data_IF_414601895040
#
_entry.id   IF_414601895040
#
_cell.length_a   1.000
_cell.length_b   1.000
_cell.length_c   1.000
_cell.angle_alpha   90.00
_cell.angle_beta   90.00
_cell.angle_gamma   90.00
#
_symmetry.space_group_name_H-M   'P 1'
#
loop_
_entity.id
_entity.type
_entity.pdbx_description
1 polymer ?
#
# COMPACT_ATOMS: atom_id res chain seq x y z
N UNK A 1 -31.41 8.78 -2.59
CA UNK A 1 -30.94 9.84 -2.82
C UNK A 1 -29.42 9.10 -2.91
N UNK A 2 -29.16 7.99 -2.43
CA UNK A 2 -28.11 7.29 -2.64
C UNK A 2 -26.89 7.47 -1.26
N UNK A 3 -27.34 8.24 -0.65
CA UNK A 3 -26.59 8.76 0.40
C UNK A 3 -26.55 7.33 1.63
N UNK A 4 -24.68 6.87 1.54
CA UNK A 4 -24.31 5.89 2.29
C UNK A 4 -24.34 7.06 3.47
N UNK A 5 -25.26 6.41 4.62
CA UNK A 5 -25.01 6.79 6.29
C UNK A 5 -24.13 5.96 7.27
N UNK A 6 -23.49 7.03 8.04
CA UNK A 6 -22.79 6.30 9.08
C UNK A 6 -23.46 6.64 10.53
N UNK A 7 -22.48 6.34 11.48
CA UNK A 7 -22.79 6.47 13.16
C UNK A 7 -21.41 6.65 13.30
N UNK A 8 -21.02 7.85 13.58
CA UNK A 8 -19.65 8.06 14.94
C UNK A 8 -19.73 7.05 15.90
N UNK A 9 -19.00 5.91 15.96
CA UNK A 9 -19.05 5.30 16.76
C UNK A 9 -17.52 6.07 18.24
N UNK A 10 -16.57 6.39 17.77
CA UNK A 10 -15.27 6.67 18.34
C UNK A 10 -14.69 8.24 17.61
N UNK A 11 -13.93 8.49 18.30
CA UNK A 11 -12.90 9.48 17.75
C UNK A 11 -11.58 9.24 18.68
N UNK A 12 -10.85 9.16 17.69
CA UNK A 12 -8.97 8.37 18.44
C UNK A 12 -8.26 9.59 18.37
N UNK A 13 -6.97 9.49 19.54
CA UNK A 13 -6.39 11.36 19.65
C UNK A 13 -6.05 11.20 18.73
N UNK A 14 -5.39 10.47 17.54
CA UNK A 14 -4.20 11.02 16.39
C UNK A 14 -5.34 11.03 15.29
N UNK A 15 -6.59 11.27 15.87
CA UNK A 15 -7.37 11.78 14.46
C UNK A 15 -8.36 10.57 14.03
N UNK A 16 -8.10 9.40 13.79
CA UNK A 16 -9.14 8.65 13.67
C UNK A 16 -10.34 8.45 13.80
N UNK A 17 -11.64 7.99 12.73
CA UNK A 17 -12.65 8.55 13.48
C UNK A 17 -13.67 6.78 13.20
N UNK A 18 -13.70 5.96 14.22
CA UNK A 18 -14.99 4.65 13.75
C UNK A 18 -16.33 5.11 13.60
N UNK A 19 -16.49 4.69 12.20
CA UNK A 19 -17.76 4.73 11.58
C UNK A 19 -18.39 3.11 11.54
N UNK A 20 -19.81 3.19 12.10
CA UNK A 20 -20.26 2.20 11.86
C UNK A 20 -21.68 2.70 10.82
N UNK A 21 -21.63 1.95 9.76
CA UNK A 21 -22.02 1.95 8.54
C UNK A 21 -23.54 0.87 8.46
N UNK A 22 -24.79 2.04 7.83
CA UNK A 22 -25.85 1.22 8.29
C UNK A 22 -26.36 -0.14 7.07
N UNK A 23 -24.99 -0.03 6.32
CA UNK A 23 -25.01 -1.16 5.10
C UNK A 23 -23.85 -2.04 5.57
N UNK A 24 -23.81 -3.30 5.10
CA UNK A 24 -22.94 -4.14 5.61
C UNK A 24 -22.63 -5.42 4.36
N UNK A 25 -21.52 -5.93 4.06
CA UNK A 25 -20.95 -6.67 3.27
C UNK A 25 -21.04 -6.20 2.22
N UNK A 26 -21.16 -7.13 0.70
CA UNK A 26 -21.60 -6.76 -0.74
C UNK A 26 -22.69 -5.22 -1.09
N UNK A 27 -23.65 -4.85 -0.04
CA UNK A 27 -24.25 -3.66 -0.13
C UNK A 27 -23.35 -2.17 0.62
N UNK A 28 -22.43 -2.76 1.34
CA UNK A 28 -21.39 -1.50 1.61
C UNK A 28 -20.79 -1.26 0.44
N UNK A 29 -19.82 -2.33 -0.26
CA UNK A 29 -19.00 -2.38 -1.26
C UNK A 29 -19.96 -1.32 -2.18
N UNK A 30 -21.07 -2.08 -2.57
CA UNK A 30 -21.87 -1.54 -3.83
C UNK A 30 -21.94 0.16 -3.39
N UNK A 31 -22.01 0.76 -2.70
CA UNK A 31 -22.34 2.24 -2.36
C UNK A 31 -21.16 2.86 -2.19
N UNK A 32 -20.11 2.11 -1.49
CA UNK A 32 -18.77 2.65 -1.37
C UNK A 32 -18.07 3.15 -2.66
N UNK A 33 -18.60 2.11 -3.78
CA UNK A 33 -17.94 2.24 -5.13
C UNK A 33 -18.94 3.53 -6.06
N UNK A 34 -19.99 3.26 -5.56
CA UNK A 34 -21.08 4.73 -5.92
C UNK A 34 -20.99 6.13 -5.56
N UNK A 35 -20.60 6.23 -3.94
CA UNK A 35 -20.55 7.18 -3.58
C UNK A 35 -18.61 7.84 -3.06
N UNK A 36 -17.73 6.90 -3.64
CA UNK A 36 -16.44 7.12 -3.01
C UNK A 36 -15.42 7.73 -4.21
N UNK A 37 -14.69 8.49 -3.85
CA UNK A 37 -13.71 9.27 -4.68
C UNK A 37 -12.57 8.73 -4.48
N UNK A 38 -11.61 8.99 -5.83
CA UNK A 38 -9.81 8.96 -5.78
C UNK A 38 -9.74 9.77 -4.70
N UNK A 39 -8.79 8.98 -3.78
CA UNK A 39 -7.88 9.94 -3.01
C UNK A 39 -6.59 10.44 -3.86
N UNK A 40 -6.87 11.24 -4.96
CA UNK A 40 -5.51 12.12 -5.67
C UNK A 40 -4.47 12.07 -4.37
N UNK A 41 -3.38 12.63 -4.58
CA UNK A 41 -2.19 13.17 -4.06
C UNK A 41 -2.33 14.35 -3.91
N UNK A 42 -1.96 15.24 -2.51
CA UNK A 42 -2.34 16.74 -2.68
C UNK A 42 -1.96 17.44 -3.90
N UNK A 43 -0.73 17.09 -4.19
CA UNK A 43 -0.32 17.71 -5.42
C UNK A 43 -0.71 17.55 -6.99
N UNK A 44 -1.45 16.68 -6.88
CA UNK A 44 -2.48 16.41 -7.86
C UNK A 44 -3.87 16.98 -8.05
N UNK A 45 -4.66 16.47 -6.79
CA UNK A 45 -5.80 17.44 -6.42
C UNK A 45 -6.04 18.70 -6.07
N UNK A 46 -4.78 19.37 -5.98
CA UNK A 46 -4.73 20.86 -5.86
C UNK A 46 -4.58 21.81 -7.09
N UNK A 47 -4.11 21.14 -8.36
CA UNK A 47 -3.86 21.55 -10.04
C UNK A 47 -5.35 21.21 -10.57
N UNK A 48 -6.12 19.94 -10.15
CA UNK A 48 -7.28 19.64 -10.90
C UNK A 48 -8.26 19.05 -10.26
N UNK A 49 -9.86 19.02 -10.52
CA UNK A 49 -10.68 17.97 -9.67
C UNK A 49 -9.92 16.33 -10.51
N UNK A 50 -10.58 15.75 -9.73
CA UNK A 50 -10.37 14.07 -10.10
C UNK A 50 -11.00 14.10 -11.51
N UNK A 51 -11.29 13.29 -12.36
CA UNK A 51 -12.02 12.78 -13.80
C UNK A 51 -11.65 11.49 -13.99
N UNK A 52 -12.86 10.74 -14.86
CA UNK A 52 -12.94 9.23 -14.86
C UNK A 52 -11.65 9.05 -15.20
N UNK A 53 -10.33 9.09 -16.13
CA UNK A 53 -9.48 8.81 -16.13
C UNK A 53 -8.59 8.32 -15.09
N UNK A 54 -8.44 9.29 -13.97
CA UNK A 54 -7.79 8.72 -12.58
C UNK A 54 -8.19 7.56 -12.41
N UNK A 55 -9.17 6.84 -12.41
CA UNK A 55 -9.58 5.41 -11.92
C UNK A 55 -8.59 4.22 -12.70
N UNK A 56 -8.13 5.11 -13.68
CA UNK A 56 -7.37 3.63 -14.69
C UNK A 56 -6.11 4.41 -14.33
N UNK A 57 -5.50 5.52 -14.33
CA UNK A 57 -4.01 5.84 -14.23
C UNK A 57 -3.59 5.58 -13.11
N UNK A 58 -4.83 6.27 -12.01
CA UNK A 58 -3.63 5.81 -10.60
C UNK A 58 -3.95 4.50 -10.45
N UNK A 59 -3.24 3.95 -10.98
CA UNK A 59 -3.17 2.09 -10.18
C UNK A 59 -1.75 1.85 -11.18
N UNK A 60 -1.10 0.88 -10.90
CA UNK A 60 0.22 0.67 -11.36
C UNK A 60 -0.39 -0.46 -12.27
N UNK A 61 0.03 -0.72 -13.57
CA UNK A 61 -0.15 -2.27 -14.42
C UNK A 61 -0.28 -2.84 -13.59
N UNK A 62 0.43 -3.21 -12.82
CA UNK A 62 0.13 -4.59 -11.83
C UNK A 62 -0.87 -4.28 -10.69
N UNK A 63 -1.42 -4.14 -10.61
CA UNK A 63 -2.73 -3.54 -9.39
C UNK A 63 -3.47 -4.72 -9.81
N UNK A 64 -3.78 -5.81 -8.45
CA UNK A 64 -4.76 -7.03 -8.46
C UNK A 64 -5.49 -6.90 -7.37
N UNK A 65 -4.99 -6.61 -6.32
CA UNK A 65 -5.71 -6.54 -5.05
C UNK A 65 -6.38 -5.18 -4.52
N UNK A 66 -7.65 -4.85 -4.04
CA UNK A 66 -8.36 -4.12 -3.83
C UNK A 66 -7.86 -4.11 -2.72
N UNK A 67 -8.72 -2.09 -1.88
CA UNK A 67 -8.08 -1.93 -0.45
C UNK A 67 -6.95 -1.51 -0.19
N UNK A 68 -5.98 -0.81 -1.19
CA UNK A 68 -5.41 0.36 -0.56
C UNK A 68 -5.81 1.60 -1.26
N UNK A 69 -5.70 2.35 -0.09
CA UNK A 69 -5.94 3.92 -0.42
C UNK A 69 -5.37 4.63 -1.27
N UNK A 70 -3.95 4.45 -1.47
CA UNK A 70 -2.95 5.55 -2.20
C UNK A 70 -2.06 3.89 -3.57
N UNK A 71 -2.06 4.38 -4.62
CA UNK A 71 -1.36 3.65 -5.67
C UNK A 71 0.20 4.07 -5.06
N UNK A 72 0.99 2.58 -5.00
CA UNK A 72 2.34 2.80 -4.97
C UNK A 72 3.14 3.38 -6.33
N UNK A 73 3.33 5.47 -5.92
CA UNK A 73 3.96 5.68 -6.86
C UNK A 73 4.70 5.23 -7.58
N UNK A 74 5.79 5.06 -6.84
CA UNK A 74 7.12 4.17 -7.52
C UNK A 74 7.21 3.57 -8.40
N UNK A 75 5.54 2.43 -8.42
CA UNK A 75 5.45 1.76 -9.86
C UNK A 75 4.11 2.15 -10.61
N UNK A 76 4.24 3.50 -10.66
CA UNK A 76 3.78 4.03 -12.07
C UNK A 76 4.54 4.70 -13.05
N UNK A 77 6.44 4.36 -12.88
CA UNK A 77 6.82 4.27 -13.77
C UNK A 77 6.97 3.45 -14.66
N UNK A 78 6.41 2.07 -14.39
CA UNK A 78 6.72 0.91 -14.96
C UNK A 78 5.56 0.63 -16.37
N UNK A 79 6.18 0.65 -17.94
CA UNK A 79 5.33 0.02 -18.42
C UNK A 79 5.38 -1.30 -18.79
N UNK A 80 4.14 -1.85 -20.16
CA UNK A 80 4.66 -3.36 -20.19
C UNK A 80 6.23 -3.30 -21.71
N UNK A 81 6.53 -2.22 -21.88
CA UNK A 81 7.86 -2.29 -22.67
C UNK A 81 8.66 -2.14 -21.85
N UNK A 82 9.02 -1.93 -20.49
CA UNK A 82 10.09 -1.92 -19.63
C UNK A 82 9.59 -2.93 -18.78
N UNK A 83 8.71 -4.17 -18.63
CA UNK A 83 8.73 -5.25 -17.98
C UNK A 83 8.94 -6.29 -19.43
N UNK A 84 9.02 -6.40 -20.57
CA UNK A 84 9.25 -7.10 -21.14
C UNK A 84 10.80 -6.59 -21.51
N UNK A 85 11.47 -5.55 -21.29
CA UNK A 85 12.92 -5.42 -21.29
C UNK A 85 13.84 -6.08 -20.06
N UNK A 86 12.98 -5.86 -19.25
CA UNK A 86 13.60 -7.09 -17.59
C UNK A 86 13.42 -8.16 -17.65
N UNK A 87 12.40 -9.22 -18.28
CA UNK A 87 12.28 -10.22 -18.66
C UNK A 87 13.02 -10.88 -19.56
N UNK A 88 13.81 -9.80 -20.45
CA UNK A 88 14.69 -10.39 -21.47
C UNK A 88 15.67 -10.13 -21.12
N UNK A 89 16.16 -9.41 -19.81
CA UNK A 89 17.31 -9.67 -18.99
C UNK A 89 17.49 -10.86 -17.83
N UNK A 90 15.96 -11.38 -18.22
CA UNK A 90 16.24 -12.75 -16.78
C UNK A 90 15.66 -12.04 -15.34
N UNK A 91 15.68 -10.56 -15.27
CA UNK A 91 15.03 -10.20 -13.89
C UNK A 91 13.68 -10.67 -13.12
N UNK A 92 13.48 -11.24 -12.31
CA UNK A 92 12.90 -11.64 -11.77
C UNK A 92 11.62 -11.04 -10.83
N UNK A 93 10.14 -11.10 -11.07
CA UNK A 93 9.42 -10.24 -10.33
C UNK A 93 8.83 -10.70 -9.82
N UNK A 94 8.12 -9.91 -8.38
CA UNK A 94 7.59 -10.96 -7.50
C UNK A 94 6.83 -9.77 -6.66
N UNK A 95 5.43 -10.30 -6.16
CA UNK A 95 4.65 -9.27 -5.63
C UNK A 95 4.82 -9.47 -4.22
N UNK A 96 4.11 -8.01 -3.33
CA UNK A 96 3.67 -8.51 -1.97
C UNK A 96 2.61 -7.10 -1.79
N UNK A 97 1.66 -7.32 -1.27
CA UNK A 97 0.55 -6.69 -0.72
C UNK A 97 0.78 -5.66 0.47
N UNK A 98 0.91 -4.28 0.21
CA UNK A 98 0.73 -3.57 1.85
C UNK A 98 -0.56 -2.30 1.30
N UNK A 99 -1.00 -2.92 1.86
CA UNK A 99 -2.76 -2.00 2.01
C UNK A 99 -2.39 -0.33 2.99
N UNK A 100 -1.98 0.27 2.02
CA UNK A 100 -1.92 1.63 2.30
C UNK A 100 -2.94 2.23 2.88
N UNK A 101 -3.12 2.77 4.35
CA UNK A 101 -4.36 3.84 4.70
C UNK A 101 -4.31 5.38 4.60
N UNK A 102 -4.98 6.20 4.80
CA UNK A 102 -4.80 6.95 4.55
C UNK A 102 -3.63 8.14 5.50
N UNK A 103 -3.23 7.30 6.34
CA UNK A 103 -2.57 7.99 7.53
C UNK A 103 -1.06 7.94 6.34
N UNK A 104 -0.82 7.32 5.54
CA UNK A 104 0.46 7.43 4.79
C UNK A 104 0.58 9.16 3.90
N UNK A 105 -0.73 10.26 4.04
CA UNK A 105 -0.46 11.00 3.99
C UNK A 105 -0.43 12.18 4.59
N UNK A 106 -0.08 12.01 5.77
CA UNK A 106 -0.33 12.49 7.28
C UNK A 106 0.95 12.88 7.48
N UNK A 107 1.78 14.28 8.10
CA UNK A 107 3.00 14.85 7.54
C UNK A 107 3.79 14.26 9.80
N UNK A 108 4.54 13.87 9.49
CA UNK A 108 5.72 13.79 10.40
C UNK A 108 5.06 14.69 11.50
N UNK A 109 4.76 15.20 12.82
CA UNK A 109 4.22 16.07 13.62
C UNK A 109 5.21 16.28 14.86
N UNK A 110 5.94 15.17 14.58
CA UNK A 110 7.12 15.08 16.16
C UNK A 110 8.31 16.23 15.52
N UNK A 111 9.34 16.43 16.81
CA UNK A 111 10.75 16.91 16.48
C UNK A 111 11.75 15.74 16.34
N UNK A 112 11.38 15.05 17.37
CA UNK A 112 12.32 13.89 17.49
C UNK A 112 11.78 12.70 16.49
N UNK A 113 12.47 11.67 16.09
CA UNK A 113 12.04 11.27 14.81
C UNK A 113 11.51 9.95 15.60
N UNK A 114 12.39 9.65 17.20
CA UNK A 114 11.92 8.21 17.92
C UNK A 114 10.49 8.80 18.71
N UNK A 115 10.13 9.93 18.85
CA UNK A 115 8.38 10.02 19.18
C UNK A 115 7.66 9.95 17.86
N UNK A 116 8.50 9.68 16.82
CA UNK A 116 7.27 9.29 15.55
C UNK A 116 6.25 7.75 15.88
N UNK A 117 5.05 8.08 15.76
CA UNK A 117 4.12 6.97 15.80
C UNK A 117 3.90 6.42 14.69
N UNK A 118 4.49 5.75 13.65
CA UNK A 118 3.69 5.30 12.46
C UNK A 118 2.31 5.08 12.29
N UNK A 119 1.78 5.04 11.73
CA UNK A 119 0.41 4.13 11.43
C UNK A 119 0.55 3.01 10.75
N UNK A 120 -0.06 1.88 11.55
CA UNK A 120 -0.14 0.31 11.14
C UNK A 120 -0.42 -0.01 9.39
N UNK A 121 0.08 -0.72 8.99
CA UNK A 121 -0.27 -0.98 7.63
C UNK A 121 -0.35 -2.32 7.22
N UNK A 122 -1.62 -2.90 7.17
CA UNK A 122 -1.66 -4.31 6.94
C UNK A 122 -1.64 -5.10 5.55
N UNK A 123 -0.41 -5.90 6.10
CA UNK A 123 0.42 -6.55 4.62
C UNK A 123 0.43 -7.87 4.72
N UNK A 124 1.09 -8.31 3.13
CA UNK A 124 1.17 -9.81 3.35
C UNK A 124 2.79 -10.16 2.20
N UNK A 125 3.13 -10.87 2.77
CA UNK A 125 3.95 -11.41 2.28
C UNK A 125 3.26 -13.21 1.64
N UNK A 126 3.41 -13.74 0.72
CA UNK A 126 2.55 -15.04 0.64
C UNK A 126 3.96 -15.89 0.93
N UNK A 127 3.79 -17.20 0.90
CA UNK A 127 4.54 -18.05 0.93
C UNK A 127 5.67 -18.23 -0.27
N UNK A 128 5.01 -18.38 -1.44
CA UNK A 128 5.40 -18.30 -2.59
C UNK A 128 6.99 -17.46 -2.94
N UNK A 129 6.18 -15.87 -2.67
CA UNK A 129 6.69 -14.57 -2.50
C UNK A 129 8.25 -14.66 -1.85
N UNK A 130 7.53 -15.15 -0.48
CA UNK A 130 8.55 -15.42 0.43
C UNK A 130 10.13 -16.38 0.25
N UNK A 131 9.81 -17.27 -0.44
CA UNK A 131 10.26 -18.40 -0.79
C UNK A 131 11.38 -17.98 -2.11
N UNK A 132 10.88 -17.32 -3.04
CA UNK A 132 11.58 -16.95 -3.80
C UNK A 132 12.33 -15.84 -4.22
N UNK A 133 11.58 -14.90 -3.05
CA UNK A 133 12.87 -13.90 -2.92
C UNK A 133 14.40 -14.47 -2.17
N UNK A 134 13.90 -15.29 -1.30
CA UNK A 134 15.11 -16.10 -0.54
C UNK A 134 16.09 -16.62 -1.58
N UNK A 135 15.19 -17.38 -2.52
CA UNK A 135 15.97 -18.28 -3.25
C UNK A 135 16.73 -17.22 -4.50
N UNK A 136 16.46 -16.08 -5.02
CA UNK A 136 17.62 -15.23 -5.33
C UNK A 136 18.35 -15.12 -4.77
N UNK A 137 18.36 -14.23 -3.10
CA UNK A 137 19.81 -14.05 -2.21
C UNK A 137 20.45 -15.07 -2.01
N UNK A 138 19.78 -16.56 -2.52
CA UNK A 138 20.39 -17.85 -2.13
C UNK A 138 21.76 -18.42 -3.07
N UNK A 139 20.85 -17.52 -4.67
CA UNK A 139 22.36 -17.59 -5.98
C UNK A 139 23.22 -16.39 -5.73
N UNK A 140 22.93 -15.69 -4.86
CA UNK A 140 24.16 -13.87 -4.61
C UNK A 140 23.56 -12.82 -5.41
N UNK A 141 22.45 -13.26 -5.78
CA UNK A 141 21.89 -12.17 -6.28
C UNK A 141 20.85 -10.67 -5.64
N UNK A 142 20.79 -9.89 -6.08
CA UNK A 142 20.26 -8.60 -5.39
C UNK A 142 18.42 -8.63 -5.22
N UNK A 143 17.55 -8.77 -3.94
CA UNK A 143 16.58 -7.85 -4.21
C UNK A 143 16.02 -6.47 -4.08
N UNK A 144 15.72 -6.06 -5.17
CA UNK A 144 15.15 -4.28 -5.08
C UNK A 144 13.78 -4.52 -5.04
N UNK A 145 13.43 -3.42 -3.95
CA UNK A 145 12.33 -3.19 -3.22
C UNK A 145 11.93 -1.69 -4.97
N UNK A 146 10.51 -2.03 -5.31
CA UNK A 146 10.05 -0.64 -6.05
C UNK A 146 9.03 0.19 -4.59
N UNK A 147 9.52 1.26 -4.39
CA UNK A 147 8.95 2.02 -3.30
C UNK A 147 9.47 1.58 -1.75
N UNK A 148 8.98 2.52 -0.94
CA UNK A 148 9.18 2.56 0.75
C UNK A 148 8.17 1.31 1.09
N UNK A 149 7.18 1.30 0.43
CA UNK A 149 6.12 0.44 1.04
C UNK A 149 6.25 -0.65 1.11
N UNK A 150 6.90 -1.48 -0.46
CA UNK A 150 7.18 -2.73 -0.18
C UNK A 150 8.51 -3.07 0.59
N UNK A 151 9.44 -2.38 0.80
CA UNK A 151 11.01 -2.23 1.13
C UNK A 151 10.58 -2.45 3.30
N UNK A 152 9.17 -1.43 3.67
CA UNK A 152 8.62 -1.67 5.08
C UNK A 152 8.48 -2.78 5.10
N UNK A 153 7.41 -3.63 4.74
CA UNK A 153 7.06 -4.73 4.52
C UNK A 153 7.63 -6.07 4.77
N UNK A 154 9.09 -5.88 3.53
CA UNK A 154 9.61 -6.76 3.67
C UNK A 154 10.50 -7.03 4.48
N UNK A 155 11.08 -5.83 5.07
CA UNK A 155 12.35 -5.68 6.43
C UNK A 155 10.62 -6.06 7.19
N UNK A 156 9.93 -5.90 7.36
CA UNK A 156 8.77 -6.38 9.06
C UNK A 156 8.89 -8.02 8.67
N UNK A 157 8.83 -9.01 7.37
CA UNK A 157 8.39 -9.84 6.71
C UNK A 157 10.31 -10.62 7.01
N UNK A 158 11.49 -9.72 7.46
CA UNK A 158 12.60 -10.38 7.70
C UNK A 158 12.92 -10.84 9.30
N UNK A 159 13.14 -11.87 9.21
CA UNK A 159 13.54 -12.43 10.90
C UNK A 159 15.25 -12.07 10.96
N UNK A 160 15.34 -11.98 11.94
CA UNK A 160 17.03 -11.67 12.58
C UNK A 160 18.54 -12.19 11.57
N UNK A 161 18.21 -13.40 11.04
CA UNK A 161 19.09 -14.33 10.26
C UNK A 161 19.00 -13.20 9.14
N UNK A 162 17.88 -12.63 8.62
CA UNK A 162 17.55 -11.57 7.43
C UNK A 162 16.85 -12.70 5.98
N UNK A 163 16.27 -13.12 6.92
CA UNK A 163 15.76 -14.13 6.12
C UNK A 163 13.92 -13.65 5.98
N UNK A 164 13.36 -13.76 5.27
CA UNK A 164 12.30 -13.14 4.28
C UNK A 164 11.15 -14.32 4.85
N UNK A 165 10.25 -14.01 5.99
CA UNK A 165 9.14 -14.80 6.05
C UNK A 165 7.87 -15.18 5.61
N UNK A 166 7.40 -15.80 5.19
CA UNK A 166 5.65 -15.80 4.97
C UNK A 166 4.99 -14.95 5.94
N UNK A 167 4.45 -14.27 6.07
CA UNK A 167 4.15 -13.25 6.75
C UNK A 167 2.52 -12.51 6.51
N UNK A 168 1.50 -12.29 7.50
CA UNK A 168 0.63 -11.27 7.08
C UNK A 168 0.07 -10.72 8.71
N UNK A 169 -0.05 -9.18 8.84
CA UNK A 169 -0.40 -8.40 9.62
C UNK A 169 -0.21 -6.99 9.84
N UNK A 170 0.14 -6.70 10.67
CA UNK A 170 0.29 -4.95 10.69
C UNK A 170 1.41 -4.43 10.45
N UNK A 171 2.07 -3.80 10.07
CA UNK A 171 3.51 -3.61 10.45
C UNK A 171 3.34 -1.79 10.56
N UNK A 172 3.73 -1.13 11.74
CA UNK A 172 4.59 -0.14 12.11
C UNK A 172 5.27 0.04 11.68
N UNK A 173 6.74 -0.36 11.30
CA UNK A 173 7.70 -0.27 11.23
C UNK A 173 8.50 1.51 10.90
N UNK A 174 9.28 1.70 11.67
CA UNK A 174 9.98 3.07 11.17
C UNK A 174 11.63 3.03 11.32
N UNK A 175 12.09 3.06 9.65
CA UNK A 175 12.69 3.21 9.52
C UNK A 175 13.66 4.22 9.56
N UNK A 176 14.77 4.09 10.49
CA UNK A 176 15.95 5.58 10.37
C UNK A 176 17.27 4.73 10.28
N UNK A 177 18.02 6.12 10.25
CA UNK A 177 19.65 5.60 9.93
C UNK A 177 19.87 5.33 10.88
#
# INVERSE_FOLDING_TARGET
>A
DGSLTATVIEKFEAGEIEFEFRQSGSHLDAALVRVGHIPLPPYIALKRPEDEQDRQDYQTIYAREDGAVAAPTAGLHFTDAMFEALDNKGIERHFVTLHVGAGTFLPVKVDDTDDHKMHAEIGVVSQDAAAALNAVRARGNKVVCVGTTSLRLLESAANEQGQIMPWSGATDIFITP
#
